data_IF_866771337464
#
_entry.id   IF_866771337464
#
_cell.length_a   1.000
_cell.length_b   1.000
_cell.length_c   1.000
_cell.angle_alpha   90.00
_cell.angle_beta   90.00
_cell.angle_gamma   90.00
#
_symmetry.space_group_name_H-M   'P 1'
#
loop_
_entity.id
_entity.type
_entity.pdbx_description
1 polymer ?
#
# COMPACT_ATOMS: atom_id res chain seq x y z
N UNK A 1 20.40 17.91 -8.29
CA UNK A 1 19.43 18.93 -7.97
C UNK A 1 18.38 18.09 -7.87
N UNK A 2 17.72 17.76 -6.67
CA UNK A 2 16.38 17.21 -6.65
C UNK A 2 15.55 19.09 -6.79
N UNK A 3 14.48 18.37 -7.65
CA UNK A 3 13.42 19.41 -7.49
C UNK A 3 12.66 19.91 -6.19
N UNK A 4 12.26 20.88 -6.65
CA UNK A 4 11.93 21.66 -5.10
C UNK A 4 10.70 21.51 -4.89
N UNK A 5 9.78 20.74 -5.99
CA UNK A 5 8.59 19.97 -5.49
C UNK A 5 8.80 19.03 -4.88
N UNK A 6 9.57 18.39 -4.51
CA UNK A 6 9.60 16.87 -4.13
C UNK A 6 9.44 16.98 -2.43
N UNK A 7 8.49 16.78 -1.75
CA UNK A 7 8.35 17.44 -0.35
C UNK A 7 8.10 16.06 -0.31
N UNK A 8 8.46 15.06 0.51
CA UNK A 8 7.95 13.60 1.20
C UNK A 8 6.67 13.75 1.86
N UNK A 9 6.05 13.69 1.47
CA UNK A 9 4.52 13.79 2.45
C UNK A 9 4.61 13.42 3.92
N UNK A 10 4.19 13.34 4.63
CA UNK A 10 4.82 12.77 6.06
C UNK A 10 3.88 11.53 6.08
N UNK A 11 2.90 11.99 5.76
CA UNK A 11 1.55 10.54 5.81
C UNK A 11 1.60 9.63 4.88
N UNK A 12 0.94 8.15 4.90
CA UNK A 12 0.87 7.55 3.93
C UNK A 12 -0.50 7.14 3.96
N UNK A 13 -1.25 7.53 2.38
CA UNK A 13 -2.88 6.98 2.40
C UNK A 13 -2.57 5.09 2.37
N UNK A 14 -3.46 4.76 2.81
CA UNK A 14 -3.86 3.13 2.80
C UNK A 14 -5.02 3.24 2.55
N UNK A 15 -5.40 2.19 1.43
CA UNK A 15 -6.70 1.19 0.85
C UNK A 15 -6.94 -0.29 1.39
N UNK A 16 -7.90 -0.43 1.82
CA UNK A 16 -7.90 -2.01 1.83
C UNK A 16 -8.84 -2.52 0.77
N UNK A 17 -8.09 -3.51 0.55
CA UNK A 17 -8.90 -3.87 -0.74
C UNK A 17 -9.13 -5.50 -0.57
N UNK A 18 -10.17 -6.24 -1.33
CA UNK A 18 -10.61 -7.64 -1.17
C UNK A 18 -9.49 -8.61 -1.53
N UNK A 19 -9.25 -8.25 -3.14
CA UNK A 19 -8.44 -9.26 -3.67
C UNK A 19 -7.41 -7.99 -4.23
N UNK A 20 -5.79 -8.39 -3.29
CA UNK A 20 -4.37 -7.81 -3.50
C UNK A 20 -4.14 -8.14 -5.23
N UNK A 21 -4.19 -8.96 -5.63
CA UNK A 21 -3.85 -9.48 -7.35
C UNK A 21 -4.87 -8.62 -8.22
N UNK A 22 -5.94 -8.30 -8.16
CA UNK A 22 -6.46 -7.63 -8.90
C UNK A 22 -6.04 -6.33 -8.56
N UNK A 23 -5.87 -6.05 -7.72
CA UNK A 23 -5.38 -4.63 -7.84
C UNK A 23 -4.22 -4.69 -8.29
N UNK A 24 -2.92 -5.42 -7.81
CA UNK A 24 -1.94 -5.07 -8.62
C UNK A 24 -2.11 -5.17 -10.46
N UNK A 25 -2.91 -5.62 -10.47
CA UNK A 25 -3.18 -6.19 -11.93
C UNK A 25 -3.72 -4.85 -12.95
N UNK A 26 -4.52 -3.83 -12.07
CA UNK A 26 -5.13 -2.66 -12.44
C UNK A 26 -3.65 -1.77 -11.95
N UNK A 27 -3.42 -1.54 -10.91
CA UNK A 27 -1.83 -1.00 -10.90
C UNK A 27 -1.32 -0.50 -12.10
N UNK A 28 -0.59 -2.15 -12.55
CA UNK A 28 0.26 -2.35 -13.79
C UNK A 28 -0.17 -1.62 -14.85
N UNK A 29 -1.51 -1.99 -15.40
CA UNK A 29 -2.16 -1.29 -16.40
C UNK A 29 -2.40 -0.24 -16.24
N UNK A 30 -1.59 0.55 -15.55
CA UNK A 30 -1.59 2.17 -15.54
C UNK A 30 0.03 2.54 -16.11
N UNK A 31 0.27 1.31 -16.26
CA UNK A 31 2.06 1.35 -16.42
C UNK A 31 3.01 2.17 -15.14
N UNK A 32 2.40 1.59 -13.84
CA UNK A 32 2.93 1.41 -12.40
C UNK A 32 3.94 0.66 -12.38
N UNK A 33 4.99 -0.02 -11.99
CA UNK A 33 5.83 -0.79 -11.83
C UNK A 33 5.46 -0.92 -10.20
N UNK A 34 5.06 -2.16 -9.91
CA UNK A 34 4.65 -2.49 -8.38
C UNK A 34 4.49 -3.86 -8.28
N UNK A 35 4.44 -4.53 -6.95
CA UNK A 35 4.82 -5.80 -6.31
C UNK A 35 3.92 -5.58 -4.92
N UNK A 36 3.74 -6.88 -5.17
CA UNK A 36 3.25 -7.53 -3.58
C UNK A 36 4.16 -7.81 -2.83
N UNK A 37 4.17 -7.14 -1.48
CA UNK A 37 5.04 -7.67 -0.58
C UNK A 37 4.43 -8.42 0.48
N UNK A 38 5.12 -9.42 0.61
CA UNK A 38 4.27 -10.29 1.76
C UNK A 38 5.29 -10.11 2.95
N UNK A 39 4.38 -9.45 4.10
CA UNK A 39 4.78 -9.57 5.73
C UNK A 39 4.32 -10.72 6.29
N UNK A 40 5.03 -10.77 7.67
CA UNK A 40 4.48 -11.16 8.97
C UNK A 40 2.79 -11.02 9.36
N UNK A 41 2.70 -10.15 9.04
CA UNK A 41 1.48 -9.33 9.22
C UNK A 41 0.17 -8.85 8.25
N UNK A 42 0.98 -9.16 7.43
CA UNK A 42 -0.08 -9.40 6.15
C UNK A 42 0.71 -9.08 4.53
N UNK A 43 -0.18 -8.88 3.37
CA UNK A 43 0.46 -8.58 2.10
C UNK A 43 -0.18 -6.85 2.12
N UNK A 44 1.19 -6.29 0.95
CA UNK A 44 1.27 -5.19 0.88
C UNK A 44 1.34 -4.87 -0.84
N UNK A 45 0.76 -3.72 -1.36
CA UNK A 45 1.38 -2.83 -2.96
C UNK A 45 1.77 -1.76 -2.27
N UNK A 46 2.48 -1.29 -2.64
CA UNK A 46 3.45 0.18 -2.15
C UNK A 46 3.77 1.00 -3.41
N UNK A 47 2.85 2.01 -3.80
CA UNK A 47 3.59 3.22 -4.75
C UNK A 47 3.26 4.36 -3.91
N UNK A 48 3.73 4.89 -4.90
CA UNK A 48 3.92 6.98 -5.22
C UNK A 48 2.89 7.40 -6.31
N UNK A 49 2.07 8.71 -5.79
CA UNK A 49 1.29 9.01 -6.74
C UNK A 49 2.39 10.00 -7.41
N UNK A 50 1.62 11.14 -8.29
CA UNK A 50 2.38 11.87 -9.13
C UNK A 50 3.17 12.71 -8.60
N UNK A 51 2.55 13.35 -7.00
CA UNK A 51 3.52 14.29 -6.02
C UNK A 51 4.14 13.60 -5.40
N UNK A 52 4.48 12.23 -5.48
CA UNK A 52 5.14 11.58 -4.29
C UNK A 52 4.69 11.26 -2.81
N UNK A 53 3.51 11.54 -2.97
CA UNK A 53 2.69 11.00 -1.63
C UNK A 53 2.77 9.23 -1.81
N UNK A 54 2.61 8.88 -0.46
CA UNK A 54 3.17 7.67 -0.30
C UNK A 54 1.68 6.44 -0.16
N UNK A 55 1.07 5.53 -0.85
CA UNK A 55 0.02 4.88 -1.24
C UNK A 55 0.22 3.61 -1.02
N UNK A 56 -0.06 3.38 0.15
CA UNK A 56 -0.78 1.27 0.27
C UNK A 56 -1.57 0.74 0.35
N UNK A 57 -1.32 -0.20 -0.48
CA UNK A 57 -2.83 -1.16 -0.75
C UNK A 57 -2.31 -2.67 0.06
N UNK A 58 -3.72 -2.99 0.94
CA UNK A 58 -3.68 -4.16 1.66
C UNK A 58 -4.64 -4.84 1.38
N UNK A 59 -4.71 -6.04 1.66
CA UNK A 59 -5.97 -7.06 2.01
C UNK A 59 -6.65 -6.89 3.03
N UNK A 60 -7.81 -6.89 2.80
CA UNK A 60 -8.87 -6.51 4.63
C UNK A 60 -8.68 -7.66 5.56
N UNK A 61 -8.40 -9.16 4.70
CA UNK A 61 -8.57 -10.23 5.71
C UNK A 61 -7.11 -10.10 6.65
N UNK A 62 -5.79 -9.63 5.83
CA UNK A 62 -4.69 -9.23 6.94
C UNK A 62 -4.76 -8.27 7.77
N UNK A 63 -5.47 -7.21 7.67
CA UNK A 63 -6.42 -6.00 8.60
C UNK A 63 -6.95 -6.55 9.76
N UNK A 64 -7.76 -7.33 8.95
CA UNK A 64 -8.81 -8.34 10.32
C UNK A 64 -7.93 -8.96 11.43
N UNK A 65 -7.04 -9.97 11.01
CA UNK A 65 -6.15 -10.66 11.64
C UNK A 65 -5.23 -9.68 12.81
N UNK A 66 -4.91 -8.17 12.23
CA UNK A 66 -4.26 -7.47 12.88
C UNK A 66 -5.05 -6.83 14.38
N UNK A 67 -6.04 -6.37 14.02
CA UNK A 67 -7.07 -5.74 14.87
C UNK A 67 -7.47 -7.00 15.74
N UNK A 68 -7.38 -7.74 15.80
CA UNK A 68 -7.99 -8.70 17.09
C UNK A 68 -6.97 -9.28 17.36
N UNK A 69 -5.55 -9.45 16.75
CA UNK A 69 -3.82 -9.73 17.49
C UNK A 69 -3.78 -8.74 18.50
N UNK A 70 -4.32 -7.37 18.37
CA UNK A 70 -4.00 -6.44 19.58
C UNK A 70 -5.05 -6.08 20.42
N UNK A 71 -6.40 -7.33 20.53
CA UNK A 71 -7.02 -6.78 21.45
C UNK A 71 -6.83 -8.11 22.84
N UNK A 72 -5.74 -8.89 22.73
CA UNK A 72 -5.84 -9.89 23.34
C UNK A 72 -4.31 -9.69 24.34
N UNK A 73 -3.86 -8.36 24.11
CA UNK A 73 -2.31 -8.16 24.99
C UNK A 73 -2.69 -6.89 25.72
#
# INVERSE_FOLDING_TARGET
MGSPWSVKGSFKLRFNVKDLEEALAEIRAWGIDADITENPWGRTINISDPDGNRVGVRDEAGFVRQIHARKTA
#
